data_IF_115670917859
#
_entry.id   IF_115670917859
#
_cell.length_a   1.000
_cell.length_b   1.000
_cell.length_c   1.000
_cell.angle_alpha   90.00
_cell.angle_beta   90.00
_cell.angle_gamma   90.00
#
_symmetry.space_group_name_H-M   'P 1'
#
loop_
_entity.id
_entity.type
_entity.pdbx_description
1 polymer ?
#
# COMPACT_ATOMS: atom_id res chain seq x y z
N UNK A 1 12.45 -19.49 3.30
CA UNK A 1 11.31 -19.36 3.60
C UNK A 1 10.41 -18.84 2.08
N UNK A 2 9.26 -19.11 1.78
CA UNK A 2 9.04 -19.46 0.67
C UNK A 2 7.42 -19.10 0.87
N UNK A 3 6.37 -18.60 -0.11
CA UNK A 3 4.87 -18.37 0.41
C UNK A 3 4.70 -17.98 -1.09
N UNK A 4 3.76 -18.67 -1.65
CA UNK A 4 2.64 -18.10 -2.70
C UNK A 4 1.11 -18.37 -2.56
N UNK A 5 0.57 -16.71 -3.18
CA UNK A 5 -0.74 -17.13 -2.73
C UNK A 5 -1.38 -16.50 -3.81
N UNK A 6 -2.87 -16.55 -3.95
CA UNK A 6 -3.62 -15.70 -4.16
C UNK A 6 -4.79 -14.90 -4.13
N UNK A 7 -5.72 -13.68 -4.15
CA UNK A 7 -6.39 -13.25 -3.43
C UNK A 7 -7.50 -12.68 -4.93
N UNK A 8 -8.68 -12.77 -4.36
CA UNK A 8 -9.77 -12.03 -5.51
C UNK A 8 -10.14 -10.62 -4.80
N UNK A 9 -9.66 -9.66 -5.71
CA UNK A 9 -9.79 -8.04 -5.40
C UNK A 9 -10.73 -7.71 -6.22
N UNK A 10 -12.19 -7.11 -5.44
CA UNK A 10 -13.57 -6.51 -6.09
C UNK A 10 -13.30 -5.32 -6.77
N UNK A 11 -12.42 -5.22 -7.67
CA UNK A 11 -12.07 -4.23 -8.65
C UNK A 11 -11.45 -4.47 -9.68
N UNK A 12 -11.49 -3.56 -10.65
CA UNK A 12 -10.72 -4.37 -12.00
C UNK A 12 -9.25 -4.12 -11.89
N UNK A 13 -8.61 -4.75 -12.94
CA UNK A 13 -7.10 -4.60 -12.74
C UNK A 13 -6.79 -3.51 -12.60
N UNK A 14 -6.92 -2.44 -13.67
CA UNK A 14 -6.56 -0.96 -13.73
C UNK A 14 -6.56 -0.50 -12.15
N UNK A 15 -8.10 -0.34 -11.72
CA UNK A 15 -8.23 0.15 -10.30
C UNK A 15 -7.20 -0.32 -9.19
N UNK A 16 -7.05 -1.94 -9.20
CA UNK A 16 -6.57 -2.26 -8.29
C UNK A 16 -4.94 -1.87 -7.78
N UNK A 17 -4.22 -1.80 -9.54
CA UNK A 17 -3.58 -1.61 -9.55
C UNK A 17 -2.59 0.02 -9.21
N UNK A 18 -4.30 0.74 -9.47
CA UNK A 18 -3.53 2.11 -9.03
C UNK A 18 -4.00 2.37 -7.32
N UNK A 19 -4.74 1.50 -6.75
CA UNK A 19 -4.75 1.19 -5.39
C UNK A 19 -3.36 0.51 -4.65
N UNK A 20 -2.93 -0.61 -5.52
CA UNK A 20 -1.44 -0.49 -4.93
C UNK A 20 -0.84 0.18 -4.95
N UNK A 21 -0.70 1.15 -5.87
CA UNK A 21 0.32 2.44 -6.27
C UNK A 21 -0.06 3.59 -5.42
N UNK A 22 -1.16 3.96 -4.70
CA UNK A 22 -1.16 4.66 -3.64
C UNK A 22 -0.70 4.91 -2.34
N UNK A 23 0.40 5.10 -1.61
CA UNK A 23 0.76 5.24 -0.18
C UNK A 23 -0.42 5.13 0.63
N UNK A 24 -0.81 6.35 0.34
CA UNK A 24 -2.32 6.22 1.26
C UNK A 24 -3.34 4.95 1.45
N UNK A 25 -3.69 4.97 0.52
CA UNK A 25 -4.06 3.02 0.02
C UNK A 25 -3.97 2.42 1.39
N UNK A 26 -2.42 2.37 1.30
CA UNK A 26 -1.26 1.29 1.30
C UNK A 26 -1.42 1.46 3.14
N UNK A 27 -1.00 2.36 3.34
CA UNK A 27 -0.93 3.09 4.97
C UNK A 27 -1.58 2.53 5.58
N UNK A 28 -3.51 2.72 5.00
CA UNK A 28 -4.54 2.83 5.47
C UNK A 28 -4.67 0.91 5.85
N UNK A 29 -4.38 -0.20 4.48
CA UNK A 29 -4.58 -1.60 4.71
C UNK A 29 -3.51 -2.18 5.81
N UNK A 30 -2.31 -1.70 5.79
CA UNK A 30 -1.05 -2.61 6.25
C UNK A 30 -1.41 -2.54 7.78
N UNK A 31 -1.52 -3.25 8.40
CA UNK A 31 -1.47 -3.33 10.19
C UNK A 31 -0.21 -2.78 11.08
N UNK A 32 -0.49 -2.03 11.27
CA UNK A 32 0.75 -1.55 12.23
C UNK A 32 1.42 -0.15 11.23
N UNK A 33 1.00 -0.16 9.97
CA UNK A 33 2.21 0.87 8.98
C UNK A 33 1.97 2.61 9.70
N UNK A 34 3.34 3.13 9.98
CA UNK A 34 3.54 4.52 11.19
C UNK A 34 3.43 5.33 9.18
N UNK A 35 4.64 5.02 8.59
CA UNK A 35 4.96 5.84 7.90
C UNK A 35 5.23 4.92 5.81
N UNK A 36 4.97 5.54 5.58
CA UNK A 36 5.76 4.79 3.80
C UNK A 36 5.70 6.48 2.74
N UNK A 37 7.28 6.86 2.99
CA UNK A 37 7.93 7.67 2.41
C UNK A 37 8.78 7.33 0.98
N UNK A 38 8.33 7.99 -0.10
CA UNK A 38 9.44 7.83 -1.19
C UNK A 38 10.59 8.40 -1.19
N UNK A 39 11.39 7.87 -1.63
CA UNK A 39 12.77 8.31 -1.28
C UNK A 39 13.13 8.56 -2.78
N UNK A 40 13.00 7.69 -3.67
CA UNK A 40 13.10 7.67 -5.30
C UNK A 40 12.15 7.16 -6.29
N UNK A 41 11.69 7.41 -7.07
CA UNK A 41 11.02 6.39 -8.34
C UNK A 41 10.48 5.20 -8.01
N UNK A 42 11.64 4.44 -7.89
CA UNK A 42 11.71 2.78 -7.35
C UNK A 42 11.73 2.67 -6.10
N UNK A 43 11.97 3.56 -4.86
CA UNK A 43 12.53 2.94 -3.53
C UNK A 43 11.62 4.00 -2.87
N UNK A 44 11.02 2.88 -1.80
CA UNK A 44 10.20 3.46 -0.37
C UNK A 44 10.85 3.22 0.87
N UNK A 45 10.92 3.87 1.78
CA UNK A 45 10.85 3.87 3.30
C UNK A 45 9.57 3.46 3.73
N UNK A 46 9.84 2.18 4.67
CA UNK A 46 8.52 2.10 5.50
C UNK A 46 9.13 2.42 7.04
N UNK A 47 8.47 2.61 7.80
CA UNK A 47 8.46 2.48 9.49
C UNK A 47 6.76 1.92 9.43
N UNK A 48 7.01 0.90 10.48
CA UNK A 48 5.76 0.08 10.77
C UNK A 48 6.18 -1.08 12.75
N UNK A 49 5.34 -0.99 13.06
CA UNK A 49 5.35 -1.53 14.49
C UNK A 49 5.00 -3.46 13.78
N UNK A 50 5.83 -3.97 14.20
CA UNK A 50 5.10 -5.39 14.19
C UNK A 50 5.18 -6.48 15.42
N UNK A 51 4.07 -7.18 15.85
CA UNK A 51 4.37 -8.18 16.91
C UNK A 51 4.69 -9.40 16.75
N UNK A 52 5.24 -9.96 16.86
CA UNK A 52 5.36 -11.54 16.48
C UNK A 52 5.06 -12.62 17.79
N UNK A 53 4.37 -13.38 18.34
CA UNK A 53 4.31 -13.85 19.46
C UNK A 53 4.95 -12.55 21.00
N UNK A 54 5.79 -13.11 21.48
CA UNK A 54 6.49 -12.23 22.51
C UNK A 54 7.34 -10.77 22.07
N UNK A 55 7.56 -10.55 20.88
CA UNK A 55 8.64 -9.95 20.23
C UNK A 55 7.36 -9.06 20.06
N UNK A 56 7.95 -7.52 19.63
CA UNK A 56 7.00 -6.03 19.62
C UNK A 56 8.25 -5.65 19.03
N UNK A 57 8.38 -4.95 17.58
CA UNK A 57 9.38 -3.62 17.66
C UNK A 57 8.62 -2.94 16.55
N UNK A 58 9.56 -2.07 16.31
CA UNK A 58 9.49 -1.22 15.71
C UNK A 58 10.22 -1.34 14.24
N UNK A 59 10.28 -1.60 13.23
CA UNK A 59 10.72 -1.66 11.73
C UNK A 59 11.16 -0.64 10.75
N UNK A 60 12.35 -0.24 10.46
CA UNK A 60 12.42 0.64 9.37
C UNK A 60 12.88 -0.17 7.96
N UNK A 61 11.73 -0.58 7.15
CA UNK A 61 12.56 -1.04 5.52
C UNK A 61 12.93 -0.64 4.74
N UNK A 62 13.18 -0.83 3.84
CA UNK A 62 13.74 0.17 2.41
C UNK A 62 12.63 -0.70 1.62
N UNK A 63 12.21 -0.46 0.35
CA UNK A 63 11.51 -1.39 -0.86
C UNK A 63 12.24 -0.78 -1.97
N UNK A 64 12.34 -1.85 -2.91
CA UNK A 64 12.72 -1.10 -4.46
C UNK A 64 12.19 -2.25 -4.97
N UNK A 65 11.43 -1.97 -5.97
CA UNK A 65 10.85 -1.74 -7.52
C UNK A 65 11.67 -2.19 -8.39
N UNK A 66 11.24 -3.01 -9.38
CA UNK A 66 11.65 -3.70 -10.20
C UNK A 66 10.75 -4.13 -11.71
N UNK A 67 11.11 -4.93 -12.88
CA UNK A 67 10.10 -5.11 -13.63
C UNK A 67 8.56 -4.98 -14.02
N UNK A 68 8.63 -3.49 -13.56
CA UNK A 68 7.51 -2.89 -13.35
C UNK A 68 6.60 -2.98 -15.15
N UNK A 69 5.51 -3.40 -15.43
CA UNK A 69 4.83 -3.90 -16.49
C UNK A 69 3.06 -3.68 -15.61
N UNK A 70 2.85 -2.25 -16.15
CA UNK A 70 1.73 -1.52 -15.49
C UNK A 70 0.36 -2.10 -16.63
N UNK A 71 -0.16 -2.84 -16.42
CA UNK A 71 -0.99 -3.04 -15.08
C UNK A 71 -1.01 -4.31 -14.49
N UNK A 72 -0.16 -5.22 -15.19
CA UNK A 72 0.21 -6.84 -15.06
C UNK A 72 1.15 -7.49 -13.70
N UNK A 73 2.21 -6.66 -13.77
CA UNK A 73 3.03 -7.53 -12.65
C UNK A 73 4.43 -6.32 -12.39
N UNK A 74 4.71 -6.76 -11.23
CA UNK A 74 6.24 -6.09 -10.79
C UNK A 74 6.93 -6.96 -9.61
N UNK A 75 8.07 -6.98 -9.81
CA UNK A 75 8.62 -7.31 -8.58
C UNK A 75 9.24 -6.65 -7.61
N UNK A 76 9.69 -7.21 -6.28
CA UNK A 76 10.16 -6.11 -5.50
C UNK A 76 11.42 -6.47 -4.44
N UNK A 77 12.40 -6.14 -4.40
CA UNK A 77 13.30 -6.06 -3.44
C UNK A 77 12.81 -5.54 -2.42
N UNK A 78 13.22 -6.01 -0.71
CA UNK A 78 13.24 -5.50 0.54
C UNK A 78 14.50 -6.42 1.34
N UNK A 79 14.70 -5.43 2.25
CA UNK A 79 15.23 -5.43 3.63
C UNK A 79 14.39 -4.87 4.92
N UNK A 80 14.68 -4.76 5.76
CA UNK A 80 14.25 -4.44 7.47
C UNK A 80 15.08 -4.48 8.17
N UNK A 81 14.82 -3.64 9.48
CA UNK A 81 15.79 -3.73 10.50
C UNK A 81 14.72 -3.49 11.61
N UNK A 82 14.54 -3.86 12.83
CA UNK A 82 13.75 -3.99 13.75
C UNK A 82 15.06 -3.85 14.89
N UNK A 83 16.15 -3.39 14.97
CA UNK A 83 17.06 -2.94 16.15
C UNK A 83 17.29 -4.64 16.94
N UNK A 84 16.98 -4.20 18.14
CA UNK A 84 17.42 -5.78 19.36
C UNK A 84 16.19 -6.76 18.87
N UNK A 85 15.30 -6.84 17.38
CA UNK A 85 14.67 -7.83 16.99
C UNK A 85 15.08 -8.67 16.37
N UNK A 86 15.70 -7.84 15.47
CA UNK A 86 16.49 -8.54 14.63
C UNK A 86 16.23 -7.84 12.70
N UNK A 87 16.35 -8.24 11.63
CA UNK A 87 16.45 -8.32 10.74
C UNK A 87 15.58 -8.77 9.78
N UNK A 88 15.61 -8.61 8.76
CA UNK A 88 14.82 -9.19 7.20
C UNK A 88 15.10 -9.03 6.33
N UNK A 89 15.13 -9.55 4.97
CA UNK A 89 15.65 -9.74 3.45
C UNK A 89 15.07 -10.33 2.49
N UNK A 90 14.54 -9.75 1.57
CA UNK A 90 13.56 -11.46 0.41
C UNK A 90 13.56 -10.07 -0.18
N UNK A 91 12.57 -10.87 -1.61
CA UNK A 91 11.62 -10.59 -2.56
C UNK A 91 10.46 -10.72 -2.86
N UNK A 92 9.82 -10.32 -3.66
CA UNK A 92 8.36 -10.32 -4.28
C UNK A 92 8.24 -10.35 -5.33
N UNK A 93 7.26 -10.98 -6.26
CA UNK A 93 6.46 -11.14 -7.79
C UNK A 93 5.21 -10.91 -7.25
N UNK A 94 4.53 -9.96 -8.06
CA UNK A 94 3.40 -9.65 -7.98
C UNK A 94 2.91 -9.67 -9.45
N UNK A 95 1.57 -10.33 -9.71
CA UNK A 95 0.73 -10.53 -10.86
C UNK A 95 -1.04 -10.06 -10.65
N UNK A 96 -0.68 -9.40 -11.36
CA UNK A 96 -2.03 -9.24 -11.44
C UNK A 96 -2.94 -10.18 -13.09
N UNK A 97 -4.63 -9.83 -12.88
CA UNK A 97 -5.02 -10.54 -13.96
C UNK A 97 -6.40 -10.37 -14.14
N UNK A 98 -7.24 -9.70 -15.12
CA UNK A 98 -8.66 -9.56 -14.86
C UNK A 98 -9.23 -11.28 -14.82
N UNK A 99 -10.22 -11.03 -13.83
CA UNK A 99 -11.48 -12.00 -13.67
C UNK A 99 -12.56 -11.72 -13.58
N UNK A 100 -14.00 -11.67 -14.46
CA UNK A 100 -14.69 -11.36 -14.45
C UNK A 100 -15.24 -10.27 -13.63
N UNK A 101 -14.60 -8.66 -14.32
CA UNK A 101 -14.56 -7.56 -13.70
C UNK A 101 -14.22 -7.43 -12.40
N UNK A 102 -13.14 -8.43 -11.32
CA UNK A 102 -12.57 -8.29 -10.73
C UNK A 102 -11.15 -8.70 -11.00
N UNK A 103 -10.10 -8.74 -10.01
CA UNK A 103 -8.67 -8.61 -10.29
C UNK A 103 -8.27 -9.65 -9.68
N UNK A 104 -7.86 -11.50 -10.20
CA UNK A 104 -7.12 -12.10 -9.63
C UNK A 104 -5.37 -11.35 -9.44
N UNK A 105 -5.15 -11.25 -7.92
CA UNK A 105 -3.65 -10.89 -7.29
C UNK A 105 -3.15 -12.38 -7.53
N UNK A 106 -2.23 -12.72 -7.83
CA UNK A 106 -0.96 -13.52 -7.51
C UNK A 106 -0.09 -13.14 -7.08
N UNK A 107 0.81 -13.64 -5.43
CA UNK A 107 2.27 -13.52 -5.41
C UNK A 107 3.17 -14.52 -5.40
N UNK A 108 4.56 -14.67 -5.10
CA UNK A 108 5.04 -15.40 -4.57
C UNK A 108 6.39 -14.31 -4.19
N UNK A 109 6.76 -14.93 -2.44
CA UNK A 109 7.57 -14.53 -1.94
C UNK A 109 8.77 -14.89 -1.32
N UNK A 110 10.15 -14.93 -1.46
CA UNK A 110 11.04 -15.02 -0.83
C UNK A 110 11.68 -14.44 0.63
N UNK A 111 11.83 -15.23 1.91
CA UNK A 111 12.57 -13.89 2.57
C UNK A 111 13.62 -14.62 3.27
N UNK A 112 14.29 -14.11 4.28
CA UNK A 112 15.05 -14.63 5.20
C UNK A 112 15.00 -13.86 6.25
N UNK A 113 14.99 -14.52 7.82
CA UNK A 113 15.15 -13.53 9.23
C UNK A 113 16.18 -13.74 10.27
N UNK A 114 16.93 -13.12 10.66
CA UNK A 114 17.43 -13.22 11.59
C UNK A 114 17.53 -12.03 12.65
N UNK A 115 17.90 -12.64 13.96
CA UNK A 115 17.94 -12.03 15.21
C UNK A 115 17.07 -12.78 16.28
N UNK A 116 16.90 -12.13 17.15
CA UNK A 116 15.72 -12.67 17.94
C UNK A 116 14.26 -13.17 17.75
N UNK A 117 13.88 -12.68 16.46
CA UNK A 117 12.90 -13.19 15.05
C UNK A 117 13.22 -14.32 15.07
N UNK A 118 14.20 -14.92 14.30
CA UNK A 118 14.67 -16.04 14.07
C UNK A 118 15.34 -17.15 15.21
N UNK A 119 15.10 -16.59 16.47
CA UNK A 119 14.97 -17.56 17.40
C UNK A 119 13.47 -17.90 17.95
N UNK A 120 12.22 -16.94 17.88
CA UNK A 120 11.19 -17.87 18.18
C UNK A 120 10.40 -18.89 17.31
N UNK A 121 11.30 -18.80 16.58
CA UNK A 121 10.70 -20.15 15.61
C UNK A 121 9.73 -19.80 14.77
N UNK A 122 10.06 -20.71 13.47
CA UNK A 122 8.99 -20.37 12.53
C UNK A 122 8.72 -20.43 12.16
N UNK A 123 7.10 -21.74 12.82
CA UNK A 123 5.71 -21.95 12.97
C UNK A 123 5.04 -20.65 13.44
N UNK A 124 5.51 -20.09 14.17
CA UNK A 124 4.80 -18.35 15.31
C UNK A 124 5.08 -17.35 14.24
N UNK A 125 6.27 -17.21 13.36
CA UNK A 125 6.33 -16.17 12.53
C UNK A 125 5.25 -16.37 11.45
N UNK A 126 5.29 -17.77 10.73
CA UNK A 126 4.57 -17.97 10.18
C UNK A 126 2.44 -17.67 10.11
N UNK A 127 2.51 -18.16 11.54
CA UNK A 127 1.89 -17.68 11.78
C UNK A 127 0.80 -16.22 11.75
N UNK A 128 2.13 -15.24 12.22
CA UNK A 128 1.93 -13.73 12.54
C UNK A 128 1.69 -13.54 10.90
N UNK A 129 2.89 -13.89 9.99
CA UNK A 129 2.56 -13.37 8.64
C UNK A 129 1.93 -13.98 7.91
N UNK A 130 0.72 -14.75 7.87
CA UNK A 130 -0.38 -15.13 7.39
C UNK A 130 -1.29 -14.44 7.89
N UNK A 131 -1.53 -13.89 9.09
CA UNK A 131 -2.49 -12.63 9.80
C UNK A 131 -2.40 -11.75 8.96
N UNK A 132 -1.05 -10.93 8.85
CA UNK A 132 -0.94 -9.75 8.52
C UNK A 132 -1.40 -9.85 7.04
N UNK A 133 -1.28 -10.60 6.01
CA UNK A 133 -1.37 -10.65 5.30
C UNK A 133 -3.04 -11.05 4.75
N UNK A 134 -3.70 -11.88 5.70
CA UNK A 134 -5.24 -12.05 5.81
C UNK A 134 -5.93 -10.69 6.14
N UNK A 135 -4.97 -9.96 6.82
CA UNK A 135 -5.69 -8.88 7.71
C UNK A 135 -5.78 -7.08 6.43
N UNK A 136 -4.42 -7.50 6.34
CA UNK A 136 -3.92 -6.45 5.07
C UNK A 136 -4.94 -7.18 3.36
N UNK A 137 -5.33 -7.97 3.29
CA UNK A 137 -5.95 -8.24 1.67
C UNK A 137 -7.79 -8.16 2.57
N UNK A 138 -8.04 -8.31 3.42
CA UNK A 138 -9.05 -8.12 3.85
C UNK A 138 -9.79 -6.34 3.91
N UNK A 139 -8.86 -5.70 4.19
CA UNK A 139 -8.74 -3.99 4.24
C UNK A 139 -9.10 -3.54 3.13
N UNK A 140 -7.72 -4.02 2.26
CA UNK A 140 -7.93 -3.51 0.63
C UNK A 140 -8.86 -3.92 0.13
N UNK A 141 -9.69 -4.74 0.35
CA UNK A 141 -10.92 -5.25 -0.29
C UNK A 141 -11.73 -4.74 -0.45
N UNK A 142 -12.07 -4.24 1.20
CA UNK A 142 -13.38 -3.75 1.80
C UNK A 142 -13.08 -2.49 1.03
N UNK A 143 -11.86 -1.72 1.10
CA UNK A 143 -11.65 -0.59 0.55
C UNK A 143 -11.89 -0.23 -1.21
N UNK A 144 -11.96 -1.12 -1.94
CA UNK A 144 -12.04 -0.97 -3.06
C UNK A 144 -13.69 -1.58 -3.64
N UNK A 145 -14.27 -2.19 -2.96
CA UNK A 145 -15.71 -2.90 -2.91
C UNK A 145 -16.66 -1.41 -3.19
N UNK A 146 -17.19 -1.21 -3.71
CA UNK A 146 -17.85 -0.26 -4.21
C UNK A 146 -18.79 0.37 -3.06
N UNK A 147 -19.48 -0.70 -2.42
CA UNK A 147 -20.08 -0.27 -0.42
C UNK A 147 -19.05 0.67 0.43
N UNK A 148 -17.74 0.70 -0.01
CA UNK A 148 -16.31 1.22 0.70
C UNK A 148 -16.58 2.34 0.42
N UNK A 149 -16.77 2.83 -1.13
CA UNK A 149 -17.10 4.58 -2.08
C UNK A 149 -17.74 5.47 -0.57
N UNK A 150 -18.88 4.92 -0.25
CA UNK A 150 -20.00 6.09 0.21
C UNK A 150 -19.77 7.07 1.48
N UNK A 151 -18.54 6.41 2.23
CA UNK A 151 -18.20 6.99 3.26
C UNK A 151 -17.35 8.27 3.63
N UNK A 152 -16.97 8.56 2.39
CA UNK A 152 -15.99 10.01 2.45
C UNK A 152 -16.58 11.63 2.05
N UNK A 153 -18.08 11.22 2.37
CA UNK A 153 -19.53 12.25 1.77
C UNK A 153 -20.15 12.40 2.71
N UNK A 154 -19.51 12.79 4.34
CA UNK A 154 -20.59 13.64 5.11
C UNK A 154 -20.19 15.14 5.23
N UNK A 155 -20.41 15.85 4.59
CA UNK A 155 -20.61 17.59 4.89
C UNK A 155 -21.45 17.58 5.50
N UNK A 156 -21.76 18.01 6.90
CA UNK A 156 -22.68 18.48 7.35
C UNK A 156 -23.40 19.74 7.34
N UNK A 157 -24.75 19.58 6.49
CA UNK A 157 -25.60 20.71 5.81
C UNK A 157 -25.96 21.12 7.32
N UNK A 158 -25.23 22.31 7.80
CA UNK A 158 -26.03 23.38 8.32
C UNK A 158 -26.85 24.31 7.97
N UNK A 159 -28.20 23.61 7.77
CA UNK A 159 -29.45 24.75 7.69
C UNK A 159 -29.56 26.17 8.10
N UNK A 160 -29.21 27.44 7.67
CA UNK A 160 -29.30 28.27 8.33
C UNK A 160 -29.72 29.68 7.23
N UNK A 161 -31.21 29.82 7.21
CA UNK A 161 -31.53 31.33 6.28
C UNK A 161 -31.02 31.90 6.82
N UNK A 162 -30.23 33.45 5.56
CA UNK A 162 -31.01 34.51 5.43
C UNK A 162 -30.82 35.24 4.16
N UNK A 163 -31.09 35.64 3.12
CA UNK A 163 -31.24 36.49 1.97
C UNK A 163 -30.71 38.20 2.63
N UNK A 164 -29.76 38.45 1.93
CA UNK A 164 -29.30 39.99 1.56
C UNK A 164 -28.42 40.38 -0.05
N UNK A 165 -29.61 40.84 -0.97
CA UNK A 165 -29.23 41.24 -1.87
C UNK A 165 -28.00 42.26 -2.22
N UNK A 166 -26.88 42.13 -2.31
CA UNK A 166 -26.23 43.67 -3.17
C UNK A 166 -25.67 43.19 -4.43
N UNK A 167 -25.51 43.82 -5.61
CA UNK A 167 -24.77 44.40 -6.62
C UNK A 167 -23.42 44.23 -7.20
N UNK A 168 -22.89 43.74 -8.65
CA UNK A 168 -21.27 43.51 -8.54
C UNK A 168 -21.08 44.75 -8.96
N UNK A 169 -19.55 45.02 -8.80
CA UNK A 169 -18.93 45.56 -9.64
C UNK A 169 -17.71 44.94 -10.48
N UNK A 170 -17.75 45.01 -11.54
CA UNK A 170 -16.89 44.67 -12.77
C UNK A 170 -15.53 44.56 -12.64
N UNK A 171 -14.79 43.85 -13.52
CA UNK A 171 -13.20 44.11 -13.57
C UNK A 171 -12.35 42.64 -12.66
N UNK A 172 -11.91 41.37 -13.17
CA UNK A 172 -10.79 40.52 -13.54
C UNK A 172 -10.37 40.20 -14.85
N UNK A 173 -9.06 40.63 -14.96
CA UNK A 173 -8.24 40.29 -15.94
C UNK A 173 -8.11 38.78 -16.63
N UNK A 174 -8.37 38.30 -17.56
CA UNK A 174 -8.53 36.97 -17.97
C UNK A 174 -6.71 36.24 -17.87
N UNK A 175 -7.04 34.85 -17.24
CA UNK A 175 -5.49 34.51 -17.42
C UNK A 175 -5.00 34.01 -18.68
N UNK A 176 -3.82 34.10 -19.35
CA UNK A 176 -2.74 33.51 -20.08
C UNK A 176 -3.24 32.03 -20.07
N UNK A 177 -3.16 31.24 -21.49
CA UNK A 177 -2.59 30.23 -21.61
C UNK A 177 -1.73 29.52 -21.27
N UNK A 178 -1.12 29.04 -20.09
CA UNK A 178 0.17 28.86 -19.39
C UNK A 178 -0.10 27.14 -20.02
N UNK A 179 1.49 27.18 -20.73
CA UNK A 179 2.20 26.00 -21.33
C UNK A 179 1.48 24.99 -20.43
N UNK A 180 1.17 23.20 -20.96
CA UNK A 180 0.94 22.08 -19.84
C UNK A 180 2.46 22.02 -19.53
N UNK A 181 2.25 22.41 -18.07
CA UNK A 181 3.18 22.01 -16.40
C UNK A 181 2.64 20.52 -16.58
N UNK A 182 4.17 19.41 -17.07
CA UNK A 182 4.15 18.12 -16.86
C UNK A 182 3.73 18.18 -15.05
N UNK A 183 2.47 17.22 -14.69
CA UNK A 183 2.37 17.48 -13.97
C UNK A 183 2.70 16.09 -12.67
N UNK A 184 3.16 16.43 -11.27
CA UNK A 184 3.79 15.93 -10.25
C UNK A 184 3.01 14.74 -10.49
N UNK A 185 1.76 14.42 -10.70
CA UNK A 185 0.50 13.34 -10.67
C UNK A 185 1.27 12.43 -11.62
N UNK A 186 1.95 12.35 -12.09
CA UNK A 186 2.61 11.00 -13.48
C UNK A 186 3.83 10.04 -12.33
N UNK A 187 4.42 11.32 -11.52
CA UNK A 187 5.72 10.24 -10.66
C UNK A 187 4.46 9.77 -9.33
N UNK A 188 3.71 10.25 -9.11
CA UNK A 188 3.16 9.40 -7.91
C UNK A 188 2.56 7.92 -8.55
N UNK A 189 2.46 6.90 -9.91
CA UNK A 189 2.24 6.24 -9.89
C UNK A 189 3.02 5.03 -9.56
N UNK A 190 3.90 5.09 -9.44
CA UNK A 190 5.09 4.26 -9.25
C UNK A 190 5.06 3.87 -7.60
N UNK A 191 4.76 4.36 -6.55
CA UNK A 191 4.93 4.45 -5.42
C UNK A 191 4.50 3.40 -4.91
N UNK A 192 3.30 2.75 -5.03
CA UNK A 192 2.47 2.03 -4.52
C UNK A 192 2.61 0.55 -4.15
N UNK A 193 2.66 -0.16 -5.94
CA UNK A 193 3.20 -1.55 -6.00
C UNK A 193 3.84 -1.87 -4.92
N UNK A 194 5.08 -1.18 -4.58
CA UNK A 194 5.97 -1.62 -3.62
C UNK A 194 5.63 -2.00 -2.12
N UNK A 195 4.27 -1.68 -1.75
CA UNK A 195 4.06 -1.52 -0.43
C UNK A 195 2.89 -3.17 0.09
N UNK A 196 2.12 -3.90 -1.24
CA UNK A 196 1.36 -4.67 -0.93
C UNK A 196 2.91 -6.41 -0.82
N UNK A 197 4.00 -5.89 -1.89
CA UNK A 197 4.49 -6.65 -1.46
C UNK A 197 5.58 -6.95 -0.28
N UNK A 198 5.87 -5.74 0.31
CA UNK A 198 6.73 -5.15 1.26
C UNK A 198 5.79 -5.77 3.07
N UNK A 199 4.13 -5.64 2.29
CA UNK A 199 3.13 -6.48 3.24
C UNK A 199 3.43 -8.07 3.43
N UNK A 200 3.34 -8.87 1.85
CA UNK A 200 3.58 -9.97 1.95
C UNK A 200 5.01 -10.54 2.09
N UNK A 201 5.83 -9.61 2.30
CA UNK A 201 7.18 -9.56 2.55
C UNK A 201 7.52 -9.55 4.23
N UNK A 202 6.93 -8.56 4.16
CA UNK A 202 6.88 -7.91 5.75
C UNK A 202 6.46 -8.98 6.68
N UNK A 203 5.14 -9.91 6.16
CA UNK A 203 4.41 -10.74 6.69
C UNK A 203 5.07 -12.22 6.46
N UNK A 204 6.43 -12.22 5.73
CA UNK A 204 7.31 -13.49 5.96
C UNK A 204 8.16 -13.18 6.79
N UNK A 205 8.56 -11.79 6.76
CA UNK A 205 9.31 -11.51 7.76
C UNK A 205 9.16 -11.93 9.10
N UNK A 206 7.93 -11.90 9.85
CA UNK A 206 7.72 -12.48 10.79
C UNK A 206 7.52 -13.98 10.44
N UNK A 207 7.49 -14.47 9.74
CA UNK A 207 8.15 -16.22 9.40
C UNK A 207 9.50 -17.10 10.29
#
# INVERSE_FOLDING_TARGET
MEMSAEQLIPASQQETWLALNDPQVLKACVPGCEAIDLISDDEYQVTMVARVGPVSAKFKGRLRLSDIRPPESYSIAFEGQGGPAGFAKGSAQVRLSASNGQTRLAYDVKASVGGKLAQIGSRLVDAAAKKVADDFFRNFSQRLSPEGAEDDTVVPTKRGTRRHERHPPAGAPEPEPGLPGISNAALAWFAAAALAAFIAALVLFLR
#
